data_IF_115861303063
#
_entry.id   IF_115861303063
#
_cell.length_a   1.000
_cell.length_b   1.000
_cell.length_c   1.000
_cell.angle_alpha   90.00
_cell.angle_beta   90.00
_cell.angle_gamma   90.00
#
_symmetry.space_group_name_H-M   'P 1'
#
loop_
_entity.id
_entity.type
_entity.pdbx_description
1 polymer ?
#
# COMPACT_ATOMS: atom_id res chain seq x y z
N UNK A 1 -5.15 -13.18 -2.23
CA UNK A 1 -5.61 -11.88 -2.48
C UNK A 1 -6.10 -10.98 -1.09
N UNK A 2 -5.97 -9.56 -1.12
CA UNK A 2 -6.53 -9.03 -0.33
C UNK A 2 -6.69 -8.10 -0.85
N UNK A 3 -7.26 -6.69 -0.60
CA UNK A 3 -7.33 -5.31 -0.98
C UNK A 3 -8.15 -4.41 0.11
N UNK A 4 -6.98 -3.56 0.21
CA UNK A 4 -6.97 -2.28 0.91
C UNK A 4 -7.45 -0.95 0.51
N UNK A 5 -8.33 -0.19 1.07
CA UNK A 5 -9.00 1.22 0.76
C UNK A 5 -7.78 2.12 1.69
N UNK A 6 -6.86 2.44 1.22
CA UNK A 6 -6.69 3.70 2.06
C UNK A 6 -6.56 5.72 1.52
N UNK A 7 -5.42 6.58 2.52
CA UNK A 7 -5.74 7.78 1.98
C UNK A 7 -7.12 8.26 2.43
N UNK A 8 -7.59 9.25 1.55
CA UNK A 8 -8.52 10.18 1.90
C UNK A 8 -10.16 9.45 2.00
N UNK A 9 -10.15 8.67 0.84
CA UNK A 9 -11.49 7.80 0.39
C UNK A 9 -11.51 6.89 2.46
N UNK A 10 -10.44 6.32 2.60
CA UNK A 10 -10.49 5.20 4.03
C UNK A 10 -10.57 6.31 5.24
N UNK A 11 -10.13 8.19 5.53
CA UNK A 11 -10.26 8.43 6.37
C UNK A 11 -11.65 9.34 6.49
N UNK A 12 -12.17 9.08 5.36
CA UNK A 12 -13.87 9.96 5.17
C UNK A 12 -13.77 11.41 5.03
N UNK A 13 -12.58 11.38 4.38
CA UNK A 13 -11.83 13.10 3.96
C UNK A 13 -12.00 13.21 2.63
N UNK A 14 -12.68 11.93 1.50
CA UNK A 14 -12.48 12.13 0.55
C UNK A 14 -13.60 13.46 -0.24
N UNK A 15 -13.54 13.89 -1.09
CA UNK A 15 -14.37 14.59 -2.26
C UNK A 15 -14.46 13.72 -3.26
N UNK A 16 -15.20 14.48 -4.32
CA UNK A 16 -15.24 14.13 -5.78
C UNK A 16 -14.16 14.19 -6.49
N UNK A 17 -13.01 14.99 -6.16
CA UNK A 17 -12.15 15.18 -6.52
C UNK A 17 -11.07 14.11 -6.12
N UNK A 18 -10.88 13.76 -5.06
CA UNK A 18 -10.32 13.01 -4.46
C UNK A 18 -9.77 11.65 -5.28
N UNK A 19 -8.22 11.39 -5.40
CA UNK A 19 -7.91 9.76 -5.95
C UNK A 19 -8.33 8.71 -5.02
N UNK A 20 -8.66 7.77 -5.89
CA UNK A 20 -8.62 6.13 -4.87
C UNK A 20 -7.38 5.44 -4.33
N UNK A 21 -7.19 5.72 -3.34
CA UNK A 21 -5.91 4.84 -3.27
C UNK A 21 -6.21 3.16 -3.07
N UNK A 22 -5.51 2.48 -3.42
CA UNK A 22 -6.04 1.16 -3.42
C UNK A 22 -4.25 0.02 -3.09
N UNK A 23 -4.48 -0.30 -1.88
CA UNK A 23 -3.27 -1.48 -1.94
C UNK A 23 -4.06 -2.92 -1.95
N UNK A 24 -3.24 -3.57 -3.46
CA UNK A 24 -3.29 -5.19 -3.22
C UNK A 24 -2.55 -6.01 -2.53
N UNK A 25 -2.67 -6.92 -1.90
CA UNK A 25 -1.66 -7.67 -1.75
C UNK A 25 -2.11 -8.92 -2.89
N UNK A 26 -1.38 -9.39 -3.87
CA UNK A 26 -1.51 -10.58 -4.95
C UNK A 26 -0.49 -12.45 -4.08
N UNK A 27 -1.68 -12.93 -5.06
CA UNK A 27 -1.07 -13.98 -5.10
C UNK A 27 0.25 -14.84 -5.27
N UNK A 28 1.63 -14.66 -4.48
CA UNK A 28 2.72 -14.98 -5.20
C UNK A 28 2.84 -16.26 -5.80
N UNK A 29 1.87 -17.05 -5.54
CA UNK A 29 2.18 -18.71 -6.34
C UNK A 29 1.62 -18.16 -7.68
N UNK A 30 0.21 -17.82 -8.13
CA UNK A 30 -0.06 -17.32 -9.20
C UNK A 30 0.84 -16.56 -9.93
N UNK A 31 1.57 -15.45 -9.19
CA UNK A 31 2.38 -14.26 -9.75
C UNK A 31 3.64 -14.45 -9.38
N UNK A 32 4.15 -15.18 -9.83
CA UNK A 32 6.05 -15.46 -8.77
C UNK A 32 6.77 -13.92 -8.80
N UNK A 33 6.93 -13.39 -9.97
CA UNK A 33 7.57 -12.48 -10.25
C UNK A 33 7.26 -10.87 -9.55
N UNK A 34 8.01 -10.12 -9.58
CA UNK A 34 7.31 -8.31 -9.48
C UNK A 34 7.04 -8.15 -10.45
N UNK A 35 7.44 -8.69 -11.73
CA UNK A 35 7.27 -8.09 -13.28
C UNK A 35 5.88 -8.67 -12.92
N UNK A 36 5.59 -9.92 -12.90
CA UNK A 36 4.10 -10.17 -13.17
C UNK A 36 3.17 -9.35 -12.29
N UNK A 37 3.71 -9.38 -10.80
CA UNK A 37 2.63 -8.82 -9.83
C UNK A 37 2.74 -6.96 -10.46
N UNK A 38 3.80 -6.94 -11.11
CA UNK A 38 3.36 -4.88 -11.60
C UNK A 38 2.07 -5.01 -12.43
N UNK A 39 2.38 -5.99 -13.68
CA UNK A 39 1.73 -6.05 -15.47
C UNK A 39 -0.03 -6.29 -14.67
N UNK A 40 -0.35 -7.19 -13.47
CA UNK A 40 -1.06 -7.79 -12.57
C UNK A 40 -1.46 -6.18 -12.51
N UNK A 41 -0.74 -5.55 -11.62
CA UNK A 41 -1.37 -4.24 -11.04
C UNK A 41 -1.56 -3.46 -11.78
N UNK A 42 -1.16 -3.38 -13.12
CA UNK A 42 -1.57 -2.24 -14.07
C UNK A 42 -2.94 -2.92 -14.76
N UNK A 43 -2.88 -3.79 -14.86
CA UNK A 43 -4.28 -4.52 -14.84
C UNK A 43 -5.56 -4.01 -14.30
N UNK A 44 -5.36 -3.90 -13.12
CA UNK A 44 -6.48 -4.16 -11.80
C UNK A 44 -6.78 -2.55 -11.96
N UNK A 45 -5.79 -1.73 -11.60
CA UNK A 45 -5.77 -0.25 -12.21
C UNK A 45 -6.68 0.23 -12.94
N UNK A 46 -6.01 -0.41 -14.27
CA UNK A 46 -7.23 0.25 -15.40
C UNK A 46 -8.45 -0.32 -15.44
N UNK A 47 -8.70 -1.41 -15.36
CA UNK A 47 -10.17 -1.89 -14.59
C UNK A 47 -11.15 -1.10 -13.77
N UNK A 48 -10.67 -0.68 -12.70
CA UNK A 48 -10.78 0.04 -11.55
C UNK A 48 -10.96 1.05 -11.83
N UNK A 49 -10.21 2.33 -12.45
CA UNK A 49 -10.37 3.25 -13.31
C UNK A 49 -11.64 3.46 -14.26
N UNK A 50 -12.04 2.40 -15.14
CA UNK A 50 -12.92 2.48 -16.12
C UNK A 50 -14.36 2.27 -15.21
N UNK A 51 -14.19 1.34 -13.99
CA UNK A 51 -15.41 0.90 -13.27
C UNK A 51 -16.20 2.43 -12.59
N UNK A 52 -14.69 3.24 -11.87
CA UNK A 52 -15.35 4.50 -11.16
C UNK A 52 -15.06 5.79 -12.29
N UNK A 53 -15.32 5.52 -13.57
CA UNK A 53 -15.48 6.52 -14.28
C UNK A 53 -14.24 7.10 -14.87
N UNK A 54 -14.70 9.17 -13.69
CA UNK A 54 -13.87 10.00 -13.99
C UNK A 54 -12.14 9.82 -13.08
N UNK A 55 -12.92 9.32 -11.99
CA UNK A 55 -11.36 9.23 -11.08
C UNK A 55 -10.34 8.42 -11.42
N UNK A 56 -9.45 8.84 -10.74
CA UNK A 56 -8.19 8.57 -10.54
C UNK A 56 -8.03 7.65 -9.41
N UNK A 57 -7.24 6.20 -9.79
CA UNK A 57 -6.78 5.21 -9.24
C UNK A 57 -5.60 4.72 -8.93
N UNK A 58 -4.89 5.42 -8.15
CA UNK A 58 -3.54 4.91 -7.52
C UNK A 58 -3.80 3.38 -6.63
N UNK A 59 -2.81 3.14 -7.30
CA UNK A 59 -2.92 1.00 -6.87
C UNK A 59 -1.55 0.92 -6.21
N UNK A 60 -1.10 0.46 -5.62
CA UNK A 60 -0.03 -0.31 -4.93
C UNK A 60 -0.18 -1.59 -4.47
N UNK A 61 0.88 -2.63 -5.22
CA UNK A 61 1.04 -3.72 -4.74
C UNK A 61 1.98 -3.83 -3.34
N UNK A 62 0.94 -4.42 -2.53
CA UNK A 62 1.83 -4.45 -1.63
C UNK A 62 3.18 -5.59 -1.04
N UNK A 63 3.15 -6.42 -2.29
CA UNK A 63 3.77 -7.84 -2.39
C UNK A 63 5.19 -6.43 -2.07
N UNK A 64 5.52 -5.78 -2.97
CA UNK A 64 6.76 -5.28 -3.36
C UNK A 64 6.85 -3.48 -3.01
N UNK A 65 5.55 -3.21 -2.21
CA UNK A 65 6.01 -1.79 -1.36
C UNK A 65 6.98 -2.16 -0.04
N UNK A 66 7.46 -0.61 0.31
CA UNK A 66 8.50 -0.58 0.96
C UNK A 66 7.81 -0.46 2.33
N UNK A 67 8.26 -1.18 3.64
CA UNK A 67 7.21 -1.35 4.46
C UNK A 67 6.82 -0.36 5.51
N UNK A 68 7.16 0.62 5.35
CA UNK A 68 6.42 1.87 5.86
C UNK A 68 5.30 2.33 5.21
N UNK A 69 5.26 2.05 3.92
CA UNK A 69 3.92 2.45 2.91
C UNK A 69 3.22 1.15 3.14
N UNK A 70 3.82 0.03 2.61
CA UNK A 70 2.83 -1.28 3.20
C UNK A 70 2.02 -0.96 4.67
N UNK A 71 2.94 -0.41 5.82
CA UNK A 71 1.97 0.01 7.14
C UNK A 71 0.83 0.73 6.92
N UNK A 72 1.40 1.70 6.37
CA UNK A 72 0.15 2.56 6.15
C UNK A 72 -0.90 2.22 5.44
N UNK A 73 -1.18 1.59 4.53
CA UNK A 73 -1.82 0.87 3.65
C UNK A 73 -3.09 -0.13 4.62
N UNK A 74 -2.19 -1.10 5.05
CA UNK A 74 -2.56 -2.34 5.93
C UNK A 74 -3.41 -1.28 7.31
N UNK A 75 -3.34 -0.34 7.56
CA UNK A 75 -4.11 0.59 8.64
C UNK A 75 -5.89 1.35 7.99
N UNK A 76 -5.18 1.16 6.62
CA UNK A 76 -6.18 1.59 6.05
C UNK A 76 -7.52 0.56 6.21
N UNK A 77 -9.01 0.23 5.31
CA UNK A 77 -9.90 -0.07 5.04
C UNK A 77 -9.78 -1.51 4.75
N UNK A 78 -9.54 -2.48 4.96
CA UNK A 78 -9.79 -3.81 4.55
C UNK A 78 -11.09 -4.04 3.64
N UNK A 79 -10.76 -4.11 1.99
CA UNK A 79 -11.96 -4.28 1.45
C UNK A 79 -12.75 -5.75 1.27
N UNK A 80 -11.31 -6.95 0.81
CA UNK A 80 -11.83 -7.82 0.51
C UNK A 80 -10.49 -9.19 1.02
N UNK A 81 -10.62 -10.23 1.24
CA UNK A 81 -9.67 -11.09 1.67
C UNK A 81 -10.02 -12.52 1.51
N UNK A 82 -9.08 -13.09 0.67
CA UNK A 82 -9.47 -14.17 0.03
C UNK A 82 -8.91 -15.69 0.82
N UNK A 83 -7.68 -15.01 1.44
CA UNK A 83 -6.68 -16.10 1.77
C UNK A 83 -6.07 -15.05 3.08
N UNK A 84 -6.83 -15.14 4.25
CA UNK A 84 -6.82 -15.01 5.48
C UNK A 84 -5.33 -15.15 6.24
N UNK A 85 -4.48 -16.23 6.26
CA UNK A 85 -3.81 -16.57 6.30
C UNK A 85 -2.06 -15.71 5.90
N UNK A 86 -2.29 -15.75 4.64
CA UNK A 86 -1.35 -14.69 3.91
C UNK A 86 -1.40 -13.27 4.41
N UNK A 87 -2.99 -12.69 4.21
CA UNK A 87 -3.65 -11.39 4.60
C UNK A 87 -2.47 -11.30 6.26
N UNK A 88 -2.92 -12.28 7.11
CA UNK A 88 -2.07 -11.63 8.60
C UNK A 88 -1.34 -11.87 8.37
N UNK A 89 -0.45 -13.27 8.04
CA UNK A 89 1.12 -13.00 7.87
C UNK A 89 1.81 -11.71 7.23
N UNK A 90 0.79 -11.27 6.20
CA UNK A 90 1.65 -10.28 5.84
C UNK A 90 1.55 -8.64 6.44
N UNK A 91 0.45 -8.67 7.02
CA UNK A 91 -0.05 -7.69 7.98
C UNK A 91 1.26 -7.25 9.09
N UNK A 92 1.47 -8.90 9.72
CA UNK A 92 2.60 -9.09 10.62
C UNK A 92 3.67 -8.47 10.49
N UNK A 93 4.04 -8.93 9.21
CA UNK A 93 5.89 -8.80 8.91
C UNK A 93 5.96 -7.71 8.71
N UNK A 94 4.86 -6.96 7.94
CA UNK A 94 5.09 -5.51 7.49
C UNK A 94 5.16 -4.51 8.80
N UNK A 95 4.54 -4.74 10.12
CA UNK A 95 4.00 -3.83 11.02
C UNK A 95 5.60 -4.00 11.79
N UNK A 96 6.30 -5.39 11.76
CA UNK A 96 7.98 -5.60 12.34
C UNK A 96 8.83 -5.12 11.70
N UNK A 97 8.63 -4.78 10.32
CA UNK A 97 9.84 -4.02 9.49
C UNK A 97 9.85 -3.06 9.29
N UNK A 98 8.33 -1.98 9.46
CA UNK A 98 7.83 -1.02 9.60
C UNK A 98 9.03 -0.33 11.07
N UNK A 99 8.77 -1.03 12.10
CA UNK A 99 9.08 -0.83 13.73
C UNK A 99 10.50 -0.85 13.48
N UNK A 100 11.02 -1.76 12.97
CA UNK A 100 12.51 -1.99 12.97
C UNK A 100 13.29 -0.99 11.98
N UNK A 101 12.47 -0.14 11.48
CA UNK A 101 13.21 0.64 10.20
C UNK A 101 13.22 2.29 11.24
N UNK A 102 12.00 2.71 11.91
CA UNK A 102 11.49 3.40 12.64
C UNK A 102 12.35 4.12 13.26
N UNK A 103 13.66 3.50 13.71
CA UNK A 103 14.57 4.13 14.94
C UNK A 103 15.58 5.09 13.85
N UNK A 104 16.01 4.15 12.73
CA UNK A 104 16.73 4.63 12.25
C UNK A 104 16.78 5.51 11.32
N UNK A 105 15.28 5.93 10.62
CA UNK A 105 14.84 6.74 10.28
C UNK A 105 14.63 8.10 11.25
N UNK A 106 13.92 8.23 11.85
CA UNK A 106 14.01 9.18 12.67
C UNK A 106 15.20 9.78 13.55
N UNK A 107 16.57 9.02 13.44
CA UNK A 107 18.18 9.03 13.30
C UNK A 107 18.15 9.96 11.80
N UNK A 108 18.06 9.47 11.20
CA UNK A 108 18.66 10.23 9.77
C UNK A 108 17.99 11.69 9.54
N UNK A 109 16.67 11.66 10.09
CA UNK A 109 15.83 12.77 9.81
C UNK A 109 16.55 13.96 10.71
N UNK A 110 16.71 13.41 11.63
CA UNK A 110 17.40 14.70 12.68
C UNK A 110 18.50 15.24 12.69
N UNK A 111 19.39 13.92 11.53
CA UNK A 111 21.07 14.70 11.45
C UNK A 111 20.89 15.42 10.03
N UNK A 112 19.95 15.02 9.14
CA UNK A 112 19.67 16.06 8.06
C UNK A 112 19.24 17.47 8.71
N UNK A 113 18.24 17.78 9.74
CA UNK A 113 18.33 18.94 10.26
C UNK A 113 18.64 19.77 10.87
N UNK A 114 19.80 18.75 11.81
CA UNK A 114 20.94 19.83 12.36
C UNK A 114 21.75 19.94 11.08
N UNK A 115 22.04 19.44 10.01
CA UNK A 115 22.93 19.65 9.00
C UNK A 115 22.17 21.12 8.24
N UNK A 116 21.22 21.09 8.08
CA UNK A 116 20.63 22.38 7.73
C UNK A 116 20.55 23.22 8.24
N UNK A 117 20.45 23.03 10.07
CA UNK A 117 20.45 24.10 10.88
C UNK A 117 21.87 24.89 11.22
N UNK A 118 23.34 24.47 10.40
CA UNK A 118 24.44 25.29 10.32
C UNK A 118 24.35 25.97 9.69
#
# INVERSE_FOLDING_TARGET
>A
MSAYLFGSHAEARAHRESDVDVGVLLDRRALPSARDRFEAGLRLSSRLQSSLGTRSVDLVVLNDAPPGLGRHVVRGRRLLCFDAEADHAFVRDVQLRAADLEPFLRRTRRLKLQALAR
#
